data_IF_454216168412
#
_entry.id   IF_454216168412
#
_cell.length_a   1.000
_cell.length_b   1.000
_cell.length_c   1.000
_cell.angle_alpha   90.00
_cell.angle_beta   90.00
_cell.angle_gamma   90.00
#
_symmetry.space_group_name_H-M   'P 1'
#
loop_
_entity.id
_entity.type
_entity.pdbx_description
1 polymer ?
#
# COMPACT_ATOMS: atom_id res chain seq x y z
N UNK A 1 8.46 6.07 17.59
CA UNK A 1 6.91 5.62 17.07
C UNK A 1 6.05 6.86 16.33
N UNK A 2 5.47 6.15 15.42
CA UNK A 2 4.92 7.15 14.42
C UNK A 2 3.71 7.78 15.22
N UNK A 3 3.49 9.04 14.97
CA UNK A 3 2.57 10.25 15.64
C UNK A 3 1.13 9.12 15.60
N UNK A 4 0.03 9.93 16.66
CA UNK A 4 -0.90 9.12 16.79
C UNK A 4 -1.93 10.18 16.60
N UNK A 5 -2.65 10.28 15.38
CA UNK A 5 -3.96 11.09 15.60
C UNK A 5 -5.72 10.96 15.54
N UNK A 6 -6.46 11.13 15.95
CA UNK A 6 -8.14 10.85 15.73
C UNK A 6 -7.79 11.39 14.36
N UNK A 7 -9.35 10.67 13.64
CA UNK A 7 -9.64 10.98 12.53
C UNK A 7 -10.36 12.53 12.70
N UNK A 8 -10.79 12.70 13.72
CA UNK A 8 -11.34 14.33 13.44
C UNK A 8 -10.47 15.10 13.86
N UNK A 9 -9.31 14.95 15.01
CA UNK A 9 -8.13 15.83 15.08
C UNK A 9 -6.95 16.11 13.32
N UNK A 10 -6.67 15.16 12.96
CA UNK A 10 -6.27 15.36 11.67
C UNK A 10 -7.25 16.13 10.63
N UNK A 11 -8.77 15.81 10.42
CA UNK A 11 -9.46 16.64 9.75
C UNK A 11 -9.96 17.81 9.84
N UNK A 12 -9.24 18.45 11.57
CA UNK A 12 -9.19 19.68 11.79
C UNK A 12 -7.88 20.16 11.41
N UNK A 13 -6.76 19.63 11.83
CA UNK A 13 -5.54 20.05 11.03
C UNK A 13 -4.90 19.66 9.98
N UNK A 14 -5.52 19.56 8.55
CA UNK A 14 -5.10 18.84 7.75
C UNK A 14 -4.12 18.78 6.93
N UNK A 15 -3.67 20.55 6.51
CA UNK A 15 -2.32 21.08 6.52
C UNK A 15 -1.32 20.84 7.35
N UNK A 16 -1.57 20.87 8.47
CA UNK A 16 -0.41 20.70 9.25
C UNK A 16 0.18 19.39 9.43
N UNK A 17 -1.29 18.83 9.42
CA UNK A 17 -0.20 17.09 9.02
C UNK A 17 0.24 16.30 7.97
N UNK A 18 -0.65 17.28 6.67
CA UNK A 18 0.04 16.98 5.42
C UNK A 18 1.89 17.77 5.53
N UNK A 19 2.23 18.92 5.53
CA UNK A 19 3.03 19.40 5.94
C UNK A 19 4.16 18.89 6.55
N UNK A 20 4.08 18.29 7.92
CA UNK A 20 4.83 17.44 8.74
C UNK A 20 5.18 16.35 7.97
N UNK A 21 4.68 15.98 7.47
CA UNK A 21 4.64 14.04 6.63
C UNK A 21 5.74 14.89 5.06
N UNK A 22 5.18 16.08 4.35
CA UNK A 22 5.79 16.50 3.46
C UNK A 22 7.52 16.62 3.51
N UNK A 23 7.22 17.76 4.46
CA UNK A 23 8.61 18.26 4.93
C UNK A 23 9.30 18.37 6.21
N UNK A 24 8.56 17.75 7.24
CA UNK A 24 8.82 17.09 8.43
C UNK A 24 9.61 16.11 8.26
N UNK A 25 9.33 14.65 7.17
CA UNK A 25 9.31 13.21 7.07
C UNK A 25 8.94 12.56 8.23
N UNK A 26 7.53 12.96 9.18
CA UNK A 26 6.64 12.41 10.15
C UNK A 26 5.85 11.41 9.11
N UNK A 27 5.72 10.54 10.00
CA UNK A 27 4.54 8.98 9.71
C UNK A 27 3.78 9.30 10.89
N UNK A 28 2.43 9.60 10.40
CA UNK A 28 1.62 9.75 11.20
C UNK A 28 0.27 8.59 10.92
N UNK A 29 -0.35 8.14 12.23
CA UNK A 29 -1.21 7.31 12.29
C UNK A 29 -2.35 7.69 12.46
N UNK A 30 -3.57 7.99 11.87
CA UNK A 30 -4.76 8.21 11.83
C UNK A 30 -6.00 6.67 12.33
N UNK A 31 -6.71 7.81 13.56
CA UNK A 31 -7.29 6.28 14.57
C UNK A 31 -9.18 6.65 13.74
N UNK A 32 -9.69 5.90 14.49
CA UNK A 32 -11.31 5.88 14.70
C UNK A 32 -11.73 5.02 15.93
N UNK A 33 -11.59 6.22 16.66
CA UNK A 33 -11.38 5.38 18.14
C UNK A 33 -10.18 4.97 18.35
N UNK A 34 -10.26 3.91 19.43
CA UNK A 34 -8.91 3.29 18.97
C UNK A 34 -8.32 2.15 18.01
N UNK A 35 -9.08 1.97 17.18
CA UNK A 35 -8.46 1.61 16.11
C UNK A 35 -7.65 2.16 15.29
N UNK A 36 -6.58 1.96 14.75
CA UNK A 36 -5.84 2.58 13.57
C UNK A 36 -6.68 2.47 11.79
N UNK A 37 -6.95 3.19 11.43
CA UNK A 37 -7.65 3.28 9.98
C UNK A 37 -7.10 3.69 8.71
N UNK A 38 -5.63 4.85 9.39
CA UNK A 38 -4.80 5.11 8.03
C UNK A 38 -3.23 6.13 8.51
N UNK A 39 -2.84 6.49 7.47
CA UNK A 39 -1.51 6.81 7.87
C UNK A 39 -1.40 7.61 6.77
N UNK A 40 -0.63 8.98 7.33
CA UNK A 40 -0.27 9.96 6.68
C UNK A 40 1.41 10.11 6.46
N UNK A 41 2.02 9.86 5.07
CA UNK A 41 3.48 9.30 5.56
C UNK A 41 4.16 10.30 3.95
N UNK A 42 5.69 10.70 4.29
CA UNK A 42 6.07 10.93 3.14
C UNK A 42 6.25 10.38 2.19
N UNK A 43 6.43 11.30 0.96
CA UNK A 43 5.84 10.73 -0.55
C UNK A 43 6.71 9.77 -0.73
N UNK A 44 8.15 9.81 -0.30
CA UNK A 44 9.14 8.86 -0.92
C UNK A 44 8.68 7.36 -0.05
N UNK A 45 8.21 7.22 1.62
CA UNK A 45 7.69 5.97 2.12
C UNK A 45 6.86 5.51 1.10
N UNK A 46 5.82 5.96 0.53
CA UNK A 46 5.05 5.50 -0.18
C UNK A 46 5.35 4.79 -1.28
N UNK A 47 6.53 5.82 -1.98
CA UNK A 47 6.83 5.52 -3.11
C UNK A 47 8.22 3.67 -3.40
N UNK A 48 8.28 3.73 -2.13
CA UNK A 48 9.36 2.74 -1.60
C UNK A 48 8.67 1.13 -1.23
N UNK A 49 7.17 1.78 -0.49
CA UNK A 49 6.07 0.70 -0.46
C UNK A 49 5.64 0.12 -1.50
N UNK A 50 5.05 1.26 -2.97
CA UNK A 50 4.51 0.87 -4.56
C UNK A 50 6.45 -0.21 -4.98
N UNK A 51 7.71 0.16 -4.42
CA UNK A 51 8.67 -0.51 -5.06
C UNK A 51 8.74 -1.90 -4.43
N UNK A 52 8.27 -1.76 -3.28
CA UNK A 52 8.60 -3.50 -2.62
C UNK A 52 7.69 -3.94 -3.22
N UNK A 53 6.37 -3.85 -3.86
CA UNK A 53 4.95 -4.32 -3.99
C UNK A 53 4.98 -4.83 -5.48
N UNK A 54 5.93 -3.79 -6.44
CA UNK A 54 6.39 -4.35 -7.75
C UNK A 54 7.80 -5.32 -7.78
N UNK A 55 8.64 -5.29 -6.89
CA UNK A 55 10.09 -6.29 -7.06
C UNK A 55 9.17 -8.04 -6.42
N UNK A 56 7.95 -7.85 -5.55
CA UNK A 56 7.42 -9.07 -5.00
C UNK A 56 6.60 -9.64 -6.30
N UNK A 57 5.87 -9.03 -7.23
CA UNK A 57 5.72 -9.40 -8.05
C UNK A 57 6.23 -9.51 -9.56
N UNK A 58 7.30 -8.94 -10.01
CA UNK A 58 8.53 -9.52 -10.87
C UNK A 58 8.81 -11.35 -10.19
N UNK A 59 9.70 -11.16 -8.77
CA UNK A 59 9.78 -12.18 -8.67
C UNK A 59 8.61 -13.10 -8.58
N UNK A 60 7.84 -13.28 -8.49
CA UNK A 60 6.60 -13.97 -8.26
C UNK A 60 6.37 -14.45 -9.79
N UNK A 61 6.13 -13.58 -10.89
CA UNK A 61 6.56 -13.84 -12.39
C UNK A 61 7.22 -14.07 -12.85
N UNK A 62 8.71 -14.12 -12.53
CA UNK A 62 10.02 -15.29 -12.64
C UNK A 62 10.02 -16.07 -12.06
N UNK A 63 9.21 -16.85 -10.68
CA UNK A 63 8.59 -18.27 -10.62
C UNK A 63 8.25 -18.33 -11.16
N UNK A 64 6.84 -17.89 -11.79
CA UNK A 64 5.80 -19.25 -12.25
C UNK A 64 6.52 -18.79 -13.88
N UNK A 65 7.35 -18.40 -14.51
CA UNK A 65 7.62 -18.22 -15.82
C UNK A 65 8.40 -19.98 -16.09
N UNK A 66 8.64 -20.99 -14.81
CA UNK A 66 9.41 -21.98 -14.96
C UNK A 66 8.12 -23.00 -14.69
N UNK A 67 6.69 -22.60 -14.51
CA UNK A 67 5.95 -23.37 -14.56
C UNK A 67 5.81 -24.06 -15.70
N UNK A 68 5.14 -24.98 -15.63
CA UNK A 68 4.27 -25.63 -17.02
C UNK A 68 3.02 -25.32 -17.00
N UNK A 69 2.99 -24.95 -18.15
CA UNK A 69 1.79 -24.10 -19.05
C UNK A 69 0.85 -24.62 -19.71
N UNK A 70 -0.47 -24.79 -19.64
CA UNK A 70 -1.47 -25.32 -20.24
C UNK A 70 -2.13 -24.17 -20.98
N UNK A 71 -2.36 -24.59 -22.24
CA UNK A 71 -2.93 -24.37 -23.16
C UNK A 71 -4.50 -23.21 -23.29
N UNK A 72 -4.64 -22.36 -23.43
CA UNK A 72 -5.73 -21.21 -23.22
C UNK A 72 -6.93 -22.14 -23.46
N UNK A 73 -6.85 -22.97 -24.52
CA UNK A 73 -8.03 -23.65 -25.22
C UNK A 73 -8.84 -24.40 -24.20
N UNK A 74 -8.07 -25.39 -23.30
CA UNK A 74 -7.71 -26.27 -22.41
C UNK A 74 -8.93 -25.38 -21.07
N UNK A 75 -8.09 -24.14 -20.57
CA UNK A 75 -8.74 -23.47 -19.60
C UNK A 75 -9.66 -23.30 -19.74
N UNK A 76 -10.26 -22.85 -21.11
CA UNK A 76 -11.20 -21.78 -21.11
C UNK A 76 -12.77 -22.93 -21.06
N UNK A 77 -12.36 -24.18 -21.28
CA UNK A 77 -13.31 -25.23 -21.70
C UNK A 77 -13.87 -25.65 -20.57
N UNK A 78 -12.73 -25.92 -19.30
CA UNK A 78 -12.44 -26.23 -17.89
C UNK A 78 -13.08 -25.69 -17.01
N UNK A 79 -13.17 -23.76 -17.42
CA UNK A 79 -14.00 -23.12 -16.94
C UNK A 79 -15.09 -22.70 -17.55
N UNK A 80 -15.93 -23.59 -18.46
CA UNK A 80 -17.03 -23.24 -19.22
C UNK A 80 -17.38 -21.90 -19.73
N UNK A 81 -16.48 -21.23 -20.59
CA UNK A 81 -16.56 -20.44 -20.85
C UNK A 81 -16.19 -20.22 -22.81
#
# INVERSE_FOLDING_TARGET
MPAKLTASAARQNFSDVVNRAAYGGERIIVHRGKKPVAAVVPIEDLELLEQIEDRADLEEVRRRLKEPTIPWSKIKKDLGL
#
